data_IF_091707709514
#
_entry.id   IF_091707709514
#
_cell.length_a   1.000
_cell.length_b   1.000
_cell.length_c   1.000
_cell.angle_alpha   90.00
_cell.angle_beta   90.00
_cell.angle_gamma   90.00
#
_symmetry.space_group_name_H-M   'P 1'
#
loop_
_entity.id
_entity.type
_entity.pdbx_description
1 polymer ?
#
# COMPACT_ATOMS: atom_id res chain seq x y z
N UNK A 1 -34.73 20.95 1.53
CA UNK A 1 -33.54 20.90 1.97
C UNK A 1 -33.79 19.39 2.53
N UNK A 2 -33.10 18.64 1.83
CA UNK A 2 -32.80 16.63 1.46
C UNK A 2 -32.81 16.33 3.27
N UNK A 3 -33.84 15.78 4.14
CA UNK A 3 -33.49 15.43 4.94
C UNK A 3 -32.89 13.93 5.16
N UNK A 4 -32.84 13.78 4.30
CA UNK A 4 -31.95 11.72 3.98
C UNK A 4 -30.69 12.00 3.92
N UNK A 5 -30.32 12.98 2.76
CA UNK A 5 -29.25 13.60 2.61
C UNK A 5 -28.30 14.69 3.73
N UNK A 6 -29.00 14.66 4.42
CA UNK A 6 -28.25 15.33 5.92
C UNK A 6 -28.13 14.43 6.88
N UNK A 7 -28.89 13.12 6.78
CA UNK A 7 -28.91 12.43 7.87
C UNK A 7 -27.30 11.48 7.27
N UNK A 8 -27.31 11.16 6.05
CA UNK A 8 -26.58 10.53 5.44
C UNK A 8 -24.90 10.76 5.48
N UNK A 9 -25.05 12.44 5.56
CA UNK A 9 -23.72 13.50 5.69
C UNK A 9 -23.12 13.15 6.87
N UNK A 10 -23.74 13.36 7.81
CA UNK A 10 -23.08 13.29 9.07
C UNK A 10 -23.21 12.08 10.09
N UNK A 11 -23.38 10.13 9.34
CA UNK A 11 -23.59 9.35 9.98
C UNK A 11 -21.87 9.49 9.92
N UNK A 12 -21.96 8.37 10.96
CA UNK A 12 -20.18 8.33 11.30
C UNK A 12 -19.37 7.46 10.32
N UNK A 13 -18.42 7.73 9.13
CA UNK A 13 -18.55 6.93 8.39
C UNK A 13 -17.37 5.77 9.26
N UNK A 14 -17.25 4.48 9.11
CA UNK A 14 -16.44 3.27 9.62
C UNK A 14 -14.65 3.86 9.28
N UNK A 15 -14.09 3.93 9.88
CA UNK A 15 -12.75 4.52 9.76
C UNK A 15 -11.84 3.16 9.12
N UNK A 16 -11.84 3.34 7.81
CA UNK A 16 -11.19 2.16 7.06
C UNK A 16 -9.73 2.81 6.88
N UNK A 17 -8.66 1.92 6.75
CA UNK A 17 -7.36 2.33 6.50
C UNK A 17 -7.14 2.64 5.28
N UNK A 18 -6.02 3.46 4.72
CA UNK A 18 -6.13 3.75 3.50
C UNK A 18 -5.40 2.43 2.94
N UNK A 19 -4.41 2.13 3.41
CA UNK A 19 -4.29 0.71 2.99
C UNK A 19 -4.70 -0.36 2.26
N UNK A 20 -6.57 -0.58 2.81
CA UNK A 20 -7.67 -1.09 2.73
C UNK A 20 -8.09 -0.46 1.30
N UNK A 21 -8.14 0.91 0.95
CA UNK A 21 -8.63 1.19 -0.22
C UNK A 21 -7.50 0.91 -1.67
N UNK A 22 -6.12 0.52 -1.43
CA UNK A 22 -5.11 0.70 -2.39
C UNK A 22 -4.50 -0.92 -2.17
N UNK A 23 -5.70 -1.74 -1.64
CA UNK A 23 -4.74 -3.12 -1.23
C UNK A 23 -4.46 -4.30 -2.58
N UNK A 24 -5.06 -3.21 -3.79
CA UNK A 24 -4.97 -4.12 -4.78
C UNK A 24 -3.49 -3.81 -5.86
N UNK A 25 -3.38 -3.01 -5.56
CA UNK A 25 -2.12 -1.70 -5.87
C UNK A 25 -0.98 -1.92 -4.85
N UNK A 26 -1.18 -2.01 -3.74
CA UNK A 26 -0.28 -2.98 -2.43
C UNK A 26 0.29 -3.99 -3.09
N UNK A 27 -0.57 -4.83 -3.50
CA UNK A 27 -0.15 -6.28 -3.94
C UNK A 27 0.13 -6.21 -4.65
N UNK A 28 -0.21 -5.85 -6.06
CA UNK A 28 0.65 -5.37 -7.77
C UNK A 28 2.08 -4.84 -7.84
N UNK A 29 1.99 -3.79 -6.49
CA UNK A 29 3.83 -3.69 -6.45
C UNK A 29 4.38 -3.98 -6.30
N UNK A 30 3.98 -5.19 -4.74
CA UNK A 30 4.78 -6.00 -4.57
C UNK A 30 5.29 -7.19 -4.76
N UNK A 31 4.34 -7.75 -5.82
CA UNK A 31 4.56 -8.90 -6.91
C UNK A 31 5.75 -8.55 -7.93
N UNK A 32 5.59 -7.12 -8.15
CA UNK A 32 6.65 -6.91 -9.44
C UNK A 32 7.89 -6.00 -8.56
N UNK A 33 8.14 -6.65 -7.32
CA UNK A 33 9.75 -6.41 -6.26
C UNK A 33 9.48 -4.80 -5.99
N UNK A 34 8.69 -4.31 -6.04
CA UNK A 34 8.76 -2.88 -5.66
C UNK A 34 9.65 -2.61 -3.90
N UNK A 35 10.13 -1.99 -4.09
CA UNK A 35 10.48 -1.77 -1.78
C UNK A 35 9.10 -1.05 -1.30
N UNK A 36 9.11 -1.60 -0.04
CA UNK A 36 8.03 -0.87 0.37
C UNK A 36 7.85 0.66 0.41
N UNK A 37 9.31 1.73 0.35
CA UNK A 37 9.41 2.79 0.07
C UNK A 37 8.43 3.50 -1.13
N UNK A 38 9.04 2.71 -2.54
CA UNK A 38 8.60 2.98 -3.77
C UNK A 38 6.73 2.44 -3.05
N UNK A 39 6.55 1.55 -2.37
CA UNK A 39 5.16 1.77 -2.34
C UNK A 39 4.35 2.86 -1.63
N UNK A 40 5.35 3.41 -0.78
CA UNK A 40 4.41 4.50 -0.04
C UNK A 40 4.49 5.62 -1.01
N UNK A 41 5.44 5.96 -1.70
CA UNK A 41 5.84 6.85 -2.48
C UNK A 41 4.33 7.28 -3.82
N UNK A 42 4.33 5.66 -4.02
CA UNK A 42 3.46 5.80 -5.23
C UNK A 42 1.87 5.94 -4.17
N UNK A 43 1.43 5.67 -3.37
CA UNK A 43 0.29 5.95 -2.49
C UNK A 43 0.72 7.16 -2.16
N UNK A 44 1.45 7.87 -1.89
CA UNK A 44 1.64 9.29 -1.53
C UNK A 44 1.16 10.28 -3.21
N UNK A 45 1.21 9.83 -3.83
CA UNK A 45 1.20 10.33 -5.57
C UNK A 45 -0.54 10.30 -5.51
N UNK A 46 -1.10 9.14 -4.99
CA UNK A 46 -2.41 8.89 -5.51
C UNK A 46 -3.42 9.30 -4.16
N UNK A 47 -3.02 9.63 -2.74
CA UNK A 47 -3.87 10.02 -1.81
C UNK A 47 -3.72 11.73 -1.91
N UNK A 48 -4.59 12.16 -1.38
CA UNK A 48 -4.44 13.98 -1.43
C UNK A 48 -4.14 13.73 0.30
N UNK A 49 -4.24 12.85 1.32
CA UNK A 49 -3.67 12.96 2.36
C UNK A 49 -2.58 11.79 2.71
N UNK A 50 -1.28 12.20 3.06
CA UNK A 50 -0.21 11.47 3.28
C UNK A 50 0.43 11.16 4.74
N UNK A 51 -1.02 11.87 5.45
CA UNK A 51 -0.76 11.02 7.18
C UNK A 51 -1.10 9.61 6.73
N UNK A 52 -0.48 9.06 7.92
CA UNK A 52 0.24 7.43 8.30
C UNK A 52 0.72 6.79 7.08
N UNK A 53 0.93 7.46 5.60
CA UNK A 53 1.78 6.56 4.67
C UNK A 53 3.06 6.56 5.08
N UNK A 54 3.38 5.83 5.68
CA UNK A 54 5.03 5.34 6.44
C UNK A 54 5.22 3.84 5.86
N UNK A 55 6.23 3.62 5.59
CA UNK A 55 6.94 2.64 5.97
C UNK A 55 6.69 1.52 7.23
N UNK A 56 6.97 2.01 8.19
CA UNK A 56 6.67 1.16 9.46
C UNK A 56 4.92 0.88 9.43
N UNK A 57 3.96 2.10 8.99
CA UNK A 57 2.46 1.33 8.73
C UNK A 57 2.01 0.30 7.84
N UNK A 58 3.09 0.28 6.74
CA UNK A 58 2.64 -0.49 5.75
C UNK A 58 3.54 -1.89 6.42
N UNK A 59 4.55 -1.89 6.66
CA UNK A 59 4.61 -2.81 7.51
C UNK A 59 4.03 -3.26 8.54
N UNK A 60 3.23 -3.01 9.43
CA UNK A 60 2.39 -3.45 10.15
C UNK A 60 0.95 -3.67 9.57
N UNK A 61 0.64 -2.68 8.58
CA UNK A 61 -0.55 -3.54 7.89
C UNK A 61 -0.09 -5.02 7.33
N UNK A 62 0.91 -4.74 6.72
CA UNK A 62 0.89 -6.18 6.11
C UNK A 62 1.30 -7.43 7.02
N UNK A 63 1.55 -7.17 7.99
CA UNK A 63 1.88 -8.38 9.23
C UNK A 63 0.61 -8.47 9.85
N UNK A 64 -0.80 -7.78 9.39
CA UNK A 64 -1.95 -8.07 10.46
C UNK A 64 -2.53 -9.60 9.84
N UNK A 65 -2.77 -9.97 10.78
CA UNK A 65 -3.24 -11.55 9.83
C UNK A 65 -4.61 -10.60 9.19
N UNK A 66 -4.93 -11.63 8.08
CA UNK A 66 -5.57 -10.96 7.28
C UNK A 66 -6.61 -11.43 7.36
N UNK A 67 -7.68 -11.42 8.08
CA UNK A 67 -9.52 -11.51 8.61
C UNK A 67 -9.27 -12.55 7.54
N UNK A 68 -8.99 -14.12 7.45
CA UNK A 68 -9.47 -15.17 6.68
C UNK A 68 -10.91 -14.86 5.75
N UNK A 69 -10.70 -14.57 4.72
CA UNK A 69 -11.55 -14.56 3.31
C UNK A 69 -11.02 -13.94 2.13
N UNK A 70 -9.72 -14.23 2.17
CA UNK A 70 -9.00 -13.80 0.66
C UNK A 70 -7.60 -14.51 0.69
N UNK A 71 -7.91 -15.51 -0.90
CA UNK A 71 -6.83 -16.57 -1.17
C UNK A 71 -4.90 -15.89 0.01
N UNK A 72 -4.55 -17.47 -0.17
CA UNK A 72 -3.21 -17.36 0.78
C UNK A 72 -2.48 -16.77 -0.27
N UNK A 73 -1.72 -15.71 0.38
CA UNK A 73 -0.32 -15.07 -0.66
C UNK A 73 0.38 -15.68 0.57
N UNK A 74 1.39 -16.63 -0.79
CA UNK A 74 2.73 -17.55 0.29
C UNK A 74 3.33 -16.33 1.28
N UNK A 75 3.92 -16.76 2.22
CA UNK A 75 4.57 -16.28 3.26
C UNK A 75 5.91 -15.99 2.30
N UNK A 76 6.24 -14.77 2.00
CA UNK A 76 7.57 -14.23 2.07
C UNK A 76 7.98 -14.24 3.31
N UNK A 77 9.65 -15.26 3.40
CA UNK A 77 9.77 -15.77 4.66
C UNK A 77 10.93 -14.06 4.73
N UNK A 78 10.64 -13.31 5.82
CA UNK A 78 11.18 -11.89 5.86
C UNK A 78 12.86 -12.21 6.63
N UNK A 79 12.84 -13.58 6.97
CA UNK A 79 14.39 -13.90 8.05
C UNK A 79 15.30 -13.95 6.61
N UNK A 80 15.51 -14.34 5.66
CA UNK A 80 16.74 -13.94 4.62
C UNK A 80 17.27 -13.01 4.12
N UNK A 81 16.79 -11.60 4.72
CA UNK A 81 16.76 -10.69 4.15
C UNK A 81 18.43 -9.51 4.62
N UNK A 82 19.47 -10.40 5.08
CA UNK A 82 20.86 -10.07 5.67
C UNK A 82 21.69 -10.01 4.54
N UNK A 83 21.97 -10.58 3.69
CA UNK A 83 22.85 -11.06 2.94
C UNK A 83 22.48 -10.80 0.95
N UNK A 84 22.11 -9.74 1.00
CA UNK A 84 22.36 -9.50 -0.55
C UNK A 84 23.29 -8.06 -0.29
N UNK A 85 24.91 -8.64 -0.94
CA UNK A 85 25.51 -7.69 -1.42
C UNK A 85 24.66 -6.59 -2.17
N UNK A 86 25.13 -5.11 -1.85
CA UNK A 86 25.12 -4.11 -2.30
C UNK A 86 25.49 -3.82 -3.60
N UNK A 87 25.48 -4.49 -4.90
CA UNK A 87 25.57 -4.27 -6.27
C UNK A 87 25.19 -2.98 -6.89
N UNK A 88 26.06 -2.12 -7.18
CA UNK A 88 25.67 -0.68 -7.95
C UNK A 88 24.87 -0.93 -9.15
N UNK A 89 23.49 -0.61 -8.68
CA UNK A 89 22.29 -0.14 -9.49
C UNK A 89 22.46 1.19 -9.91
N UNK A 90 22.80 1.34 -10.97
CA UNK A 90 22.92 2.55 -11.72
C UNK A 90 21.10 2.94 -11.72
N UNK A 91 21.33 4.35 -11.19
CA UNK A 91 19.78 4.87 -10.94
C UNK A 91 19.60 5.52 -12.21
N UNK A 92 18.68 4.60 -13.25
CA UNK A 92 18.06 5.35 -14.39
C UNK A 92 16.40 5.92 -13.50
N UNK A 93 16.49 7.26 -13.99
CA UNK A 93 15.11 8.06 -14.11
C UNK A 93 14.41 7.80 -14.89
N UNK A 94 13.47 6.46 -14.02
CA UNK A 94 12.50 5.69 -14.55
C UNK A 94 11.51 6.48 -13.91
N UNK A 95 10.27 6.72 -15.10
CA UNK A 95 9.24 7.24 -14.01
C UNK A 95 8.52 5.67 -13.52
N UNK A 96 8.65 5.50 -12.46
CA UNK A 96 8.77 4.11 -11.70
C UNK A 96 6.66 3.73 -11.83
N UNK A 97 6.31 4.58 -12.14
CA UNK A 97 4.68 4.49 -12.38
C UNK A 97 4.05 4.14 -13.91
N UNK A 98 4.88 4.18 -14.59
CA UNK A 98 4.66 4.36 -16.11
C UNK A 98 3.69 3.30 -16.18
N UNK A 99 4.28 1.83 -16.01
CA UNK A 99 3.35 0.63 -16.11
C UNK A 99 2.03 0.13 -15.31
N UNK A 100 1.93 1.41 -14.46
CA UNK A 100 0.67 1.29 -13.64
C UNK A 100 -0.23 2.20 -13.92
N UNK A 101 -0.54 2.42 -15.29
CA UNK A 101 -1.45 3.67 -16.09
C UNK A 101 -2.57 2.37 -16.75
N UNK A 102 -3.27 1.84 -16.60
CA UNK A 102 -4.42 0.76 -17.27
C UNK A 102 -5.61 1.14 -16.09
#
# INVERSE_FOLDING_TARGET
MNIDKFIQNNTPKKKISIFDVYVDDINKLLELNYSQKQVIEYLKTKCKNKTGLTESNLTRYLKKPKKQNIKEVKNIDIDKSKNLTKDKIEKKPIDIFANLKS
#
